data_IF_188674820613
#
_entry.id   IF_188674820613
#
_cell.length_a   1.000
_cell.length_b   1.000
_cell.length_c   1.000
_cell.angle_alpha   90.00
_cell.angle_beta   90.00
_cell.angle_gamma   90.00
#
_symmetry.space_group_name_H-M   'P 1'
#
loop_
_entity.id
_entity.type
_entity.pdbx_description
1 polymer ?
#
# COMPACT_ATOMS: atom_id res chain seq x y z
N UNK A 1 -11.90 15.27 -8.19
CA UNK A 1 -10.72 15.46 -6.92
C UNK A 1 -10.99 14.00 -6.35
N UNK A 2 -9.40 13.78 -6.37
CA UNK A 2 -9.12 12.81 -5.52
C UNK A 2 -8.34 13.33 -4.50
N UNK A 3 -8.81 12.67 -2.79
CA UNK A 3 -7.98 13.02 -2.24
C UNK A 3 -7.46 11.30 -1.75
N UNK A 4 -6.93 12.07 -0.40
CA UNK A 4 -5.91 10.67 -0.07
C UNK A 4 -6.34 10.95 1.47
N UNK A 5 -6.86 9.90 2.51
CA UNK A 5 -7.26 9.59 3.50
C UNK A 5 -6.20 8.75 4.05
N UNK A 6 -5.53 9.14 5.34
CA UNK A 6 -5.35 7.57 6.72
C UNK A 6 -6.80 6.86 6.99
N UNK A 7 -6.81 5.65 7.09
CA UNK A 7 -7.65 4.87 7.27
C UNK A 7 -7.60 4.67 8.99
N UNK A 8 -8.32 5.74 10.15
CA UNK A 8 -8.34 4.72 11.33
C UNK A 8 -9.30 3.77 11.91
N UNK A 9 -9.11 3.22 13.01
CA UNK A 9 -9.93 2.08 13.29
C UNK A 9 -11.04 2.82 14.04
N UNK A 10 -12.49 2.12 13.53
CA UNK A 10 -13.64 2.29 14.50
C UNK A 10 -14.44 3.60 13.33
N UNK A 11 -13.90 4.07 12.16
CA UNK A 11 -14.47 4.59 11.40
C UNK A 11 -15.49 4.40 10.49
N UNK A 12 -16.22 5.30 9.91
CA UNK A 12 -17.18 5.14 8.54
C UNK A 12 -16.02 5.05 7.36
N UNK A 13 -15.36 5.66 7.55
CA UNK A 13 -14.01 5.13 6.56
C UNK A 13 -13.52 3.83 6.15
N UNK A 14 -13.23 3.40 7.70
CA UNK A 14 -12.73 1.77 7.60
C UNK A 14 -13.51 1.09 7.27
N UNK A 15 -15.04 1.09 7.40
CA UNK A 15 -16.07 0.31 7.30
C UNK A 15 -16.36 0.26 5.84
N UNK A 16 -16.00 1.57 5.17
CA UNK A 16 -16.39 1.61 3.60
C UNK A 16 -15.07 1.08 2.97
N UNK A 17 -13.60 1.50 3.49
CA UNK A 17 -12.65 0.22 3.04
C UNK A 17 -12.64 -1.03 2.93
N UNK A 18 -12.93 -1.93 3.93
CA UNK A 18 -13.59 -3.27 4.08
C UNK A 18 -14.69 -3.67 2.88
N UNK A 19 -15.31 -3.18 2.97
CA UNK A 19 -16.33 -3.40 1.95
C UNK A 19 -15.87 -2.96 0.07
N UNK A 20 -14.82 -2.04 0.62
CA UNK A 20 -14.40 -1.79 -0.82
C UNK A 20 -13.31 -3.36 -1.41
N UNK A 21 -12.45 -3.34 -0.10
CA UNK A 21 -11.51 -4.73 -0.15
C UNK A 21 -12.68 -6.02 -0.77
N UNK A 22 -13.73 -6.12 0.03
CA UNK A 22 -14.13 -7.40 -0.46
C UNK A 22 -14.71 -7.69 -2.05
N UNK A 23 -15.00 -6.03 -2.29
CA UNK A 23 -15.72 -5.72 -3.40
C UNK A 23 -14.74 -6.10 -5.06
N UNK A 24 -13.36 -5.87 -4.07
CA UNK A 24 -12.10 -5.52 -5.27
C UNK A 24 -12.37 -6.80 -6.09
N UNK A 25 -11.46 -6.64 -7.48
CA UNK A 25 -11.10 -7.53 -8.55
C UNK A 25 -10.10 -8.22 -7.99
N UNK A 26 -9.44 -7.55 -6.90
CA UNK A 26 -7.89 -8.25 -6.75
C UNK A 26 -8.09 -9.41 -5.73
N UNK A 27 -8.80 -10.57 -6.14
CA UNK A 27 -8.80 -11.98 -5.52
C UNK A 27 -7.63 -12.58 -4.65
N UNK A 28 -6.34 -12.53 -4.98
CA UNK A 28 -5.76 -13.33 -4.45
C UNK A 28 -5.24 -12.97 -3.42
N UNK A 29 -5.28 -11.60 -2.63
CA UNK A 29 -5.10 -10.93 -1.82
C UNK A 29 -6.02 -10.03 -0.41
N UNK A 30 -7.51 -10.24 -1.77
CA UNK A 30 -8.58 -9.50 -1.24
C UNK A 30 -8.69 -9.87 0.42
N UNK A 31 -8.83 -11.23 1.11
CA UNK A 31 -9.44 -12.01 1.82
C UNK A 31 -8.34 -11.40 2.87
N UNK A 32 -7.47 -11.66 2.64
CA UNK A 32 -5.55 -11.22 3.63
C UNK A 32 -6.26 -9.97 3.90
N UNK A 33 -6.61 -9.08 3.57
CA UNK A 33 -6.65 -7.61 3.76
C UNK A 33 -7.84 -7.25 4.12
N UNK A 34 -9.28 -8.07 3.76
CA UNK A 34 -9.85 -8.16 4.71
C UNK A 34 -9.73 -8.27 6.56
N UNK A 35 -8.85 -9.52 6.31
CA UNK A 35 -8.85 -10.01 7.57
C UNK A 35 -8.22 -9.10 8.60
N UNK A 36 -7.39 -8.28 7.81
CA UNK A 36 -6.40 -7.49 8.94
C UNK A 36 -6.97 -6.24 8.74
N UNK A 37 -8.31 -5.85 8.15
CA UNK A 37 -9.16 -4.72 9.10
C UNK A 37 -10.19 -4.98 9.76
N UNK A 38 -10.37 -6.38 9.38
CA UNK A 38 -11.77 -6.64 10.80
C UNK A 38 -10.92 -7.10 11.98
N UNK A 39 -9.75 -7.70 11.78
CA UNK A 39 -9.12 -7.84 13.42
C UNK A 39 -7.89 -6.47 13.87
N UNK A 40 -8.40 -5.90 12.67
CA UNK A 40 -7.20 -4.40 13.22
C UNK A 40 -5.91 -4.73 13.33
N UNK A 41 -4.81 -5.19 12.26
CA UNK A 41 -4.20 -5.79 12.48
C UNK A 41 -2.65 -4.87 12.69
N UNK A 42 -3.21 -3.63 12.35
CA UNK A 42 -2.33 -2.05 12.16
C UNK A 42 -1.80 -1.48 13.79
N UNK A 43 -0.32 -1.74 13.97
CA UNK A 43 -0.20 -1.21 15.12
C UNK A 43 1.64 -0.05 14.82
N UNK A 44 1.01 0.70 16.30
CA UNK A 44 1.69 2.03 16.03
C UNK A 44 1.06 2.79 14.40
N UNK A 45 2.54 3.03 13.64
CA UNK A 45 2.40 3.76 12.67
C UNK A 45 1.91 3.29 11.44
N UNK A 46 1.97 1.76 11.78
CA UNK A 46 0.83 1.04 10.56
C UNK A 46 -0.40 0.96 9.92
N UNK A 47 -0.24 1.11 8.79
CA UNK A 47 -2.21 1.88 8.47
C UNK A 47 -2.22 1.66 7.24
N UNK A 48 -3.74 1.91 6.90
CA UNK A 48 -3.99 1.76 5.20
C UNK A 48 -4.25 3.69 4.66
N UNK A 49 -3.98 3.62 3.61
CA UNK A 49 -4.80 4.65 2.75
C UNK A 49 -5.82 4.41 1.82
N UNK A 50 -6.97 5.36 1.92
CA UNK A 50 -7.83 5.44 0.90
C UNK A 50 -7.59 6.74 0.05
N UNK A 51 -7.52 6.05 -1.57
CA UNK A 51 -7.99 7.40 -2.31
C UNK A 51 -9.72 7.18 -3.02
N UNK A 52 -9.50 8.72 -2.15
CA UNK A 52 -11.57 8.98 -2.63
C UNK A 52 -11.51 10.08 -3.79
N UNK A 53 -12.67 9.69 -4.63
CA UNK A 53 -12.97 10.47 -5.37
C UNK A 53 -14.74 10.67 -5.33
N UNK A 54 -15.13 11.86 -5.03
CA UNK A 54 -15.96 12.09 -4.48
C UNK A 54 -16.87 12.21 -3.48
N UNK A 55 -16.20 11.79 -2.64
CA UNK A 55 -16.49 10.81 -1.23
C UNK A 55 -16.31 9.12 -1.25
N UNK A 56 -16.36 8.19 -3.01
CA UNK A 56 -16.26 7.01 -2.90
C UNK A 56 -14.68 6.58 -3.39
N UNK A 57 -14.47 4.96 -2.82
CA UNK A 57 -12.84 4.86 -2.38
C UNK A 57 -12.85 4.17 -3.93
N UNK A 58 -11.59 4.71 -4.56
CA UNK A 58 -11.15 4.14 -5.80
C UNK A 58 -9.88 3.71 -6.14
N UNK A 59 -9.19 3.36 -5.04
CA UNK A 59 -8.03 2.53 -4.54
C UNK A 59 -7.79 2.81 -2.99
N UNK A 60 -6.53 2.38 -2.61
CA UNK A 60 -5.84 1.81 -1.98
C UNK A 60 -4.78 1.68 -1.57
N UNK A 61 -4.09 1.69 -0.62
CA UNK A 61 -2.24 1.03 -0.18
C UNK A 61 -2.08 1.32 1.27
N UNK A 62 -1.24 0.79 1.98
CA UNK A 62 -0.93 -0.07 2.84
C UNK A 62 0.59 0.27 3.04
N UNK A 63 0.88 1.12 4.60
CA UNK A 63 2.20 1.17 5.42
C UNK A 63 2.46 0.02 6.48
N UNK A 64 3.68 -0.83 6.20
CA UNK A 64 3.48 -1.90 7.37
C UNK A 64 5.61 -2.33 7.53
N UNK A 65 5.29 -2.25 8.98
CA UNK A 65 6.83 -2.88 9.58
C UNK A 65 7.39 -3.90 8.95
N UNK A 66 6.34 -5.18 8.53
CA UNK A 66 6.67 -6.53 7.64
C UNK A 66 5.56 -6.48 6.58
N UNK A 67 6.29 -7.48 5.96
CA UNK A 67 5.77 -8.01 4.44
C UNK A 67 5.30 -9.10 4.30
N UNK A 68 5.28 -9.76 2.96
CA UNK A 68 5.31 -11.24 2.63
C UNK A 68 6.67 -11.60 2.37
N UNK A 69 7.57 -11.51 3.18
CA UNK A 69 8.92 -11.81 3.31
C UNK A 69 9.76 -11.69 4.70
N UNK A 70 10.59 -12.90 4.41
CA UNK A 70 11.65 -13.01 5.67
C UNK A 70 12.51 -12.02 5.99
N UNK A 71 12.25 -10.47 5.75
CA UNK A 71 13.45 -9.61 6.07
C UNK A 71 12.80 -8.75 7.01
N UNK A 72 13.48 -9.19 8.68
CA UNK A 72 12.55 -8.32 9.25
C UNK A 72 13.37 -6.77 9.37
N UNK A 73 14.30 -6.48 9.04
CA UNK A 73 15.22 -5.64 9.15
C UNK A 73 14.66 -4.32 8.35
N UNK A 74 14.34 -4.68 7.08
CA UNK A 74 13.57 -3.79 5.86
C UNK A 74 12.15 -3.12 6.04
N UNK A 75 12.15 -1.94 6.15
CA UNK A 75 10.61 -1.27 6.19
C UNK A 75 10.49 0.11 6.36
N UNK A 76 10.03 0.90 6.84
CA UNK A 76 8.36 0.53 5.91
C UNK A 76 8.46 -0.37 4.87
N UNK A 77 7.46 -0.79 4.23
CA UNK A 77 7.01 -1.21 3.14
C UNK A 77 5.25 -0.44 2.67
N UNK A 78 5.24 -0.29 1.76
CA UNK A 78 4.62 0.14 0.70
C UNK A 78 3.97 -0.88 -0.21
N UNK A 79 2.60 -1.57 0.12
CA UNK A 79 2.10 -2.43 -0.44
C UNK A 79 0.39 -2.88 -0.78
N UNK A 80 0.18 -3.67 -1.09
CA UNK A 80 -2.04 -3.64 -1.22
C UNK A 80 -2.14 -2.10 -2.39
N UNK A 81 -1.07 -1.73 -3.00
CA UNK A 81 -1.47 -1.26 -3.66
C UNK A 81 -2.80 -1.64 -4.87
N UNK A 82 -3.93 -0.75 -5.07
CA UNK A 82 -4.87 -1.06 -5.78
C UNK A 82 -5.45 -0.31 -6.25
N UNK A 83 -6.30 0.44 -7.45
CA UNK A 83 -6.91 1.05 -7.75
C UNK A 83 -7.77 0.98 -8.94
N UNK A 84 -9.28 0.71 -8.33
CA UNK A 84 -10.51 0.39 -9.48
C UNK A 84 -9.81 0.16 -10.88
N UNK A 85 -10.45 -0.60 -11.86
CA UNK A 85 -10.27 -0.11 -12.99
C UNK A 85 -10.74 0.80 -14.00
N UNK A 86 -11.92 1.34 -13.48
CA UNK A 86 -12.61 2.46 -14.01
C UNK A 86 -11.54 3.78 -13.74
N UNK A 87 -10.95 3.53 -12.76
CA UNK A 87 -10.47 4.93 -12.07
C UNK A 87 -8.78 4.67 -12.58
N UNK A 88 -8.13 3.43 -13.41
CA UNK A 88 -6.93 3.74 -14.22
C UNK A 88 -6.64 4.68 -14.70
N UNK A 89 -5.43 4.97 -14.83
CA UNK A 89 -5.18 6.06 -15.92
C UNK A 89 -4.60 7.37 -15.72
N UNK A 90 -5.06 7.70 -14.08
CA UNK A 90 -5.53 9.06 -13.48
C UNK A 90 -4.09 9.13 -12.50
N UNK A 91 -3.17 8.37 -12.31
CA UNK A 91 -1.94 9.03 -11.14
C UNK A 91 -2.54 8.42 -10.14
N UNK A 92 -3.59 7.80 -9.77
CA UNK A 92 -4.23 7.74 -8.40
C UNK A 92 -3.39 6.51 -7.49
N UNK A 93 -2.34 5.62 -8.22
CA UNK A 93 -1.16 4.67 -7.54
C UNK A 93 -0.19 5.88 -6.64
N UNK A 94 -0.07 6.72 -7.92
CA UNK A 94 1.55 7.44 -7.60
C UNK A 94 0.70 8.43 -6.35
N UNK A 95 0.12 9.07 -6.39
CA UNK A 95 -0.69 9.93 -5.42
C UNK A 95 -0.99 8.67 -4.17
N UNK A 96 -1.34 7.85 -3.95
CA UNK A 96 -1.18 7.35 -2.28
C UNK A 96 0.20 7.01 -2.54
N UNK A 97 1.03 6.30 -3.02
CA UNK A 97 2.37 6.28 -2.99
C UNK A 97 2.97 7.86 -2.42
N UNK A 98 3.02 8.87 -3.37
CA UNK A 98 3.53 10.08 -2.64
C UNK A 98 2.48 10.34 -1.08
N UNK A 99 1.41 9.92 -0.97
CA UNK A 99 0.76 10.25 -0.25
C UNK A 99 1.78 9.50 1.36
N UNK A 100 1.91 8.55 1.30
CA UNK A 100 2.86 7.35 2.37
C UNK A 100 4.06 8.07 2.43
N UNK A 101 4.86 8.35 1.56
CA UNK A 101 6.26 8.51 1.51
C UNK A 101 6.06 9.64 2.29
N UNK A 102 4.93 11.02 2.12
CA UNK A 102 4.94 12.07 3.01
C UNK A 102 4.74 11.86 4.64
N UNK A 103 3.74 11.01 4.73
CA UNK A 103 3.84 10.13 6.12
C UNK A 103 4.87 9.55 6.79
N UNK A 104 5.93 8.53 6.02
CA UNK A 104 7.22 8.06 6.07
C UNK A 104 7.55 8.81 6.89
N UNK A 105 7.87 10.39 5.75
CA UNK A 105 8.65 10.82 6.41
C UNK A 105 8.11 11.60 7.25
N UNK A 106 7.22 12.09 7.72
CA UNK A 106 7.06 12.73 9.37
C UNK A 106 7.15 11.78 10.21
N UNK A 107 6.79 10.43 10.30
CA UNK A 107 7.60 9.51 11.18
C UNK A 107 8.81 9.58 11.37
N UNK A 108 9.72 9.73 10.64
CA UNK A 108 11.52 10.04 10.54
C UNK A 108 12.56 8.93 9.96
N UNK A 109 10.98 8.16 9.01
CA UNK A 109 11.95 6.89 8.23
C UNK A 109 11.93 7.89 6.96
N UNK A 110 13.55 7.28 6.59
CA UNK A 110 14.20 7.90 5.50
C UNK A 110 14.14 7.36 4.37
N UNK A 111 13.20 5.85 4.15
CA UNK A 111 13.55 5.01 3.15
C UNK A 111 12.04 4.62 3.27
N UNK A 112 11.58 4.29 1.99
CA UNK A 112 10.71 2.79 1.48
C UNK A 112 10.77 2.21 1.09
N UNK A 113 10.21 1.09 1.03
CA UNK A 113 10.41 -0.07 0.10
C UNK A 113 8.73 -0.65 -0.20
N UNK A 114 8.98 -1.06 -1.69
CA UNK A 114 8.01 -1.49 -2.55
C UNK A 114 7.96 -2.96 -2.95
N UNK A 115 7.91 -4.05 -2.46
CA UNK A 115 7.61 -5.45 -3.20
C UNK A 115 6.87 -5.33 -4.44
N UNK A 116 7.49 -6.20 -5.64
CA UNK A 116 6.71 -6.37 -6.90
C UNK A 116 7.21 -7.16 -7.86
N UNK A 117 5.79 -7.97 -8.63
CA UNK A 117 6.83 -8.97 -9.55
C UNK A 117 7.00 -8.21 -11.09
N UNK A 118 6.12 -6.73 -10.92
CA UNK A 118 6.97 -5.51 -12.35
C UNK A 118 7.61 -4.93 -12.58
N UNK A 119 8.24 -5.17 -13.54
CA UNK A 119 9.41 -4.03 -14.38
C UNK A 119 8.73 -2.71 -14.63
N UNK A 120 9.50 -1.40 -14.38
CA UNK A 120 9.32 -0.25 -14.96
C UNK A 120 7.85 0.85 -14.53
N UNK A 121 7.22 -0.37 -13.33
CA UNK A 121 6.04 0.40 -12.70
C UNK A 121 6.61 1.50 -12.02
N UNK A 122 7.55 1.12 -10.65
CA UNK A 122 7.39 1.73 -10.04
C UNK A 122 8.96 2.77 -9.88
N UNK A 123 9.47 3.01 -10.86
CA UNK A 123 10.95 4.09 -11.37
C UNK A 123 9.79 4.40 -12.00
N UNK A 124 8.90 4.84 -12.40
CA UNK A 124 7.72 6.24 -12.65
C UNK A 124 7.54 6.95 -11.38
N UNK A 125 7.65 6.12 -10.06
CA UNK A 125 7.31 7.07 -8.92
C UNK A 125 8.48 7.25 -8.12
N UNK A 126 9.92 7.00 -8.80
CA UNK A 126 11.29 7.53 -8.16
C UNK A 126 11.65 6.34 -7.67
N UNK A 127 11.74 4.99 -7.57
CA UNK A 127 12.03 4.15 -7.03
C UNK A 127 13.13 3.26 -7.43
N UNK A 128 13.90 2.52 -7.50
CA UNK A 128 14.88 2.14 -7.53
C UNK A 128 14.96 0.90 -7.28
N UNK A 129 15.47 -0.31 -8.23
CA UNK A 129 15.44 -2.07 -7.91
C UNK A 129 16.80 -2.29 -6.99
N UNK A 130 16.75 -2.37 -5.96
CA UNK A 130 17.36 -3.35 -4.52
C UNK A 130 18.09 -4.77 -5.71
N UNK A 131 17.48 -5.63 -5.84
CA UNK A 131 17.85 -6.91 -5.62
C UNK A 131 15.97 -7.80 -5.45
N UNK A 132 16.83 -9.08 -5.73
CA UNK A 132 15.29 -10.11 -5.90
C UNK A 132 15.04 -10.33 -4.43
N UNK A 133 14.07 -10.88 -4.10
CA UNK A 133 13.70 -11.53 -3.21
C UNK A 133 12.63 -12.54 -2.95
N UNK A 134 12.73 -13.46 -2.00
CA UNK A 134 11.89 -14.87 -1.98
C UNK A 134 11.25 -14.22 -0.57
N UNK A 135 9.39 -14.78 -1.22
CA UNK A 135 8.50 -14.97 -0.01
C UNK A 135 8.47 -15.80 0.37
N UNK A 136 7.20 -16.14 1.52
CA UNK A 136 6.91 -16.76 2.59
C UNK A 136 6.65 -18.26 1.56
N UNK A 137 6.15 -17.99 0.24
CA UNK A 137 5.52 -19.05 0.00
C UNK A 137 6.14 -19.32 -1.66
N UNK A 138 7.99 -18.80 -1.39
CA UNK A 138 8.80 -19.74 -2.26
C UNK A 138 9.34 -18.81 -3.38
N UNK A 139 7.91 -18.03 -4.28
CA UNK A 139 8.20 -16.99 -5.26
C UNK A 139 9.22 -16.12 -4.99
N UNK A 140 9.78 -15.44 -6.01
CA UNK A 140 10.59 -14.41 -6.34
C UNK A 140 10.07 -13.24 -6.76
N UNK A 141 10.11 -12.18 -6.12
CA UNK A 141 9.92 -10.85 -6.19
C UNK A 141 10.92 -9.94 -6.46
N UNK A 142 10.65 -8.56 -6.91
CA UNK A 142 11.48 -7.25 -7.03
C UNK A 142 11.35 -6.38 -5.71
N UNK A 143 12.46 -5.82 -4.89
CA UNK A 143 12.30 -5.07 -4.08
C UNK A 143 13.16 -3.29 -4.52
N UNK A 144 12.02 -2.57 -4.27
CA UNK A 144 12.06 -1.10 -4.90
C UNK A 144 12.70 -0.45 -3.16
N UNK A 145 13.15 0.39 -3.62
CA UNK A 145 13.36 1.43 -2.52
C UNK A 145 13.41 2.52 -3.08
N UNK A 146 13.30 3.90 -2.05
CA UNK A 146 12.91 5.66 -2.23
C UNK A 146 13.09 5.90 -1.10
N UNK A 147 14.22 6.97 -1.06
CA UNK A 147 14.44 7.88 -0.41
C UNK A 147 12.74 8.88 -0.43
N UNK A 148 12.71 9.19 1.20
CA UNK A 148 11.70 10.22 1.35
C UNK A 148 11.83 11.63 1.10
N UNK A 149 12.96 12.18 0.62
CA UNK A 149 13.51 13.29 0.68
C UNK A 149 13.89 13.32 -0.91
#
# INVERSE_FOLDING_TARGET
>A
MVTISKVNKDTELAKQLLQFVEDCSWHDVKEHIANMLRSWEFTDWECMFAALDDGDIVGMASIMKTDYYPLPDIYPWISCIFVTESARGHHISGQLIDHANSYAKELGFKRTYIPTEYTGLYEHYGYRYVRDIVNYGGGTDRLYVKETE
#
